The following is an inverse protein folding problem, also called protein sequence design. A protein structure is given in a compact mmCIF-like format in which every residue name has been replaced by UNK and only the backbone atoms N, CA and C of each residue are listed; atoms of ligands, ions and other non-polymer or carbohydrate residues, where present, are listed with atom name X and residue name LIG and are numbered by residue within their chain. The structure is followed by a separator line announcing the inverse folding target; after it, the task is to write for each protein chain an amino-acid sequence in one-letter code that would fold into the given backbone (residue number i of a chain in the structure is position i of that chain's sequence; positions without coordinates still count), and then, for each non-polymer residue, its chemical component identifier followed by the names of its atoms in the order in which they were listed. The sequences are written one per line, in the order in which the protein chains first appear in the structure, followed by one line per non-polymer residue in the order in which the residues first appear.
data_IF_886128251587
#
_entry.id   IF_886128251587
#
_cell.length_a   1.000
_cell.length_b   1.000
_cell.length_c   1.000
_cell.angle_alpha   90.00
_cell.angle_beta   90.00
_cell.angle_gamma   90.00
#
_symmetry.space_group_name_H-M   'P 1'
#
loop_
_entity.id
_entity.type
_entity.pdbx_description
1 polymer ?
#
# COMPACT_ATOMS: atom_id res chain seq x y z
N UNK A 1 20.96 10.33 6.70
CA UNK A 1 20.49 11.81 5.18
C UNK A 1 19.70 12.74 5.61
N UNK A 2 20.04 14.00 4.94
CA UNK A 2 19.62 15.49 5.10
C UNK A 2 18.64 15.50 4.52
N UNK A 3 17.12 16.26 5.35
CA UNK A 3 15.93 16.30 4.22
C UNK A 3 15.88 17.35 3.35
N UNK A 4 16.13 17.42 1.68
CA UNK A 4 15.73 18.11 1.10
C UNK A 4 14.73 18.90 0.52
N UNK A 5 14.17 19.65 1.67
CA UNK A 5 13.01 20.79 1.74
C UNK A 5 12.48 21.26 0.52
N UNK A 6 13.42 21.51 -0.66
CA UNK A 6 12.88 22.75 -1.45
C UNK A 6 12.54 21.51 -3.21
N UNK A 7 12.55 20.23 -2.72
CA UNK A 7 12.03 19.22 -3.57
C UNK A 7 10.63 17.90 -3.07
N UNK A 8 9.76 18.44 -3.49
CA UNK A 8 8.73 17.68 -3.01
C UNK A 8 8.63 16.26 -4.04
N UNK A 9 8.46 15.25 -3.70
CA UNK A 9 7.95 14.29 -4.35
C UNK A 9 6.35 14.04 -4.53
N UNK A 10 5.66 13.50 -4.90
CA UNK A 10 4.34 12.86 -5.31
C UNK A 10 4.13 11.60 -5.24
N UNK A 11 3.93 10.84 -4.05
CA UNK A 11 3.70 9.18 -4.37
C UNK A 11 2.44 9.13 -4.69
N UNK A 12 1.66 8.36 -5.28
CA UNK A 12 0.56 7.89 -5.82
C UNK A 12 0.51 6.47 -5.43
N UNK A 13 -0.73 6.30 -4.72
CA UNK A 13 -0.96 4.98 -3.84
C UNK A 13 -2.31 4.53 -4.86
N UNK A 14 -1.77 2.74 -5.07
CA UNK A 14 -2.54 2.77 -6.12
C UNK A 14 -3.15 1.29 -5.45
N UNK A 15 -4.18 0.29 -5.22
CA UNK A 15 -4.76 -0.54 -4.93
C UNK A 15 -5.34 -1.35 -5.82
N UNK A 16 -4.68 -2.56 -6.40
CA UNK A 16 -5.54 -3.26 -7.18
C UNK A 16 -5.69 -5.00 -6.81
N UNK A 17 -6.49 -5.52 -7.39
CA UNK A 17 -6.84 -7.03 -6.49
C UNK A 17 -7.06 -7.94 -8.41
N UNK A 18 -6.92 -9.08 -7.55
CA UNK A 18 -6.88 -10.03 -8.50
C UNK A 18 -8.47 -10.52 -8.66
N UNK A 19 -8.88 -10.75 -9.98
CA UNK A 19 -10.43 -10.95 -10.70
C UNK A 19 -11.13 -11.78 -8.95
N UNK A 20 -10.83 -12.81 -8.73
CA UNK A 20 -10.94 -13.95 -7.52
C UNK A 20 -10.83 -13.31 -6.45
N UNK A 21 -10.04 -12.37 -5.92
CA UNK A 21 -10.12 -11.49 -4.92
C UNK A 21 -11.15 -10.79 -4.42
N UNK A 22 -12.34 -11.28 -3.06
CA UNK A 22 -13.42 -10.52 -2.77
C UNK A 22 -13.02 -9.86 -1.71
N UNK A 23 -12.62 -9.25 -1.31
CA UNK A 23 -11.61 -8.60 -0.29
C UNK A 23 -11.99 -6.71 -1.12
N UNK A 24 -12.84 -5.67 -0.32
CA UNK A 24 -12.38 -4.59 -0.64
C UNK A 24 -11.40 -3.89 -0.03
N UNK A 25 -10.28 -3.42 -1.25
CA UNK A 25 -8.78 -3.20 -1.01
C UNK A 25 -8.84 -1.94 -1.70
N UNK A 26 -8.37 -0.67 -0.61
CA UNK A 26 -7.98 0.77 -1.11
C UNK A 26 -6.95 1.32 0.08
N UNK A 27 -6.62 2.19 -0.79
CA UNK A 27 -5.86 3.35 0.27
C UNK A 27 -6.61 3.96 0.75
N UNK A 28 -6.45 4.59 2.00
CA UNK A 28 -7.39 5.32 2.83
C UNK A 28 -6.21 7.09 1.71
N UNK A 29 -5.50 7.02 1.68
CA UNK A 29 -5.11 8.33 0.65
C UNK A 29 -4.82 8.33 -0.69
N UNK A 30 -4.83 8.89 -1.60
CA UNK A 30 -4.25 8.25 -3.06
C UNK A 30 -3.63 8.71 -3.53
N UNK A 31 -2.65 10.08 -2.51
CA UNK A 31 -1.45 10.50 -2.92
C UNK A 31 -0.80 11.47 -1.42
N UNK A 32 0.54 11.22 -1.62
CA UNK A 32 1.43 12.15 -0.14
C UNK A 32 2.02 12.91 -1.05
N UNK A 33 2.56 14.02 -0.70
CA UNK A 33 3.73 14.76 -0.59
C UNK A 33 4.83 14.38 0.16
N UNK A 34 6.11 14.23 -0.59
CA UNK A 34 7.37 14.08 0.62
C UNK A 34 8.50 14.49 -0.02
N UNK A 35 9.47 15.32 1.25
CA UNK A 35 10.74 15.51 0.47
C UNK A 35 11.78 13.78 0.50
N UNK A 36 12.85 14.19 -0.44
CA UNK A 36 14.07 13.02 -0.32
C UNK A 36 14.18 12.98 1.18
N UNK A 37 14.39 11.82 1.80
CA UNK A 37 14.63 11.83 3.04
C UNK A 37 13.64 11.37 3.92
N UNK A 38 12.57 11.78 4.03
CA UNK A 38 11.48 11.83 4.67
C UNK A 38 10.77 10.54 4.49
N UNK A 39 10.28 9.64 5.82
CA UNK A 39 9.51 8.63 5.93
C UNK A 39 8.13 9.28 6.54
N UNK A 40 7.54 8.94 5.43
CA UNK A 40 5.90 8.76 5.47
C UNK A 40 5.10 7.46 5.51
N UNK A 41 3.92 7.33 6.25
CA UNK A 41 3.01 5.86 6.60
C UNK A 41 1.89 6.30 5.03
N UNK A 42 1.77 5.12 4.90
CA UNK A 42 0.50 4.89 3.76
C UNK A 42 -0.33 4.10 4.44
N UNK A 43 -1.77 4.47 4.62
CA UNK A 43 -2.66 3.38 5.46
C UNK A 43 -3.87 2.97 4.11
N UNK A 44 -4.02 1.69 4.27
CA UNK A 44 -5.00 1.21 3.59
C UNK A 44 -5.53 0.38 3.99
N UNK A 45 -6.95 0.40 3.97
CA UNK A 45 -8.43 -0.20 4.21
C UNK A 45 -8.67 -1.61 3.38
N UNK A 46 -8.64 -2.82 4.09
CA UNK A 46 -9.50 -4.09 3.60
C UNK A 46 -10.34 -4.65 4.24
N UNK A 47 -11.61 -4.78 3.31
CA UNK A 47 -13.05 -5.43 3.86
C UNK A 47 -12.99 -6.85 3.68
N UNK A 48 -13.65 -7.98 3.83
CA UNK A 48 -14.28 -8.99 4.00
C UNK A 48 -15.59 -8.79 3.40
N UNK A 49 -16.07 -8.14 2.27
CA UNK A 49 -17.59 -8.35 2.41
C UNK A 49 -18.42 -9.75 2.21
N UNK A 50 -17.71 -11.06 2.56
CA UNK A 50 -18.15 -12.03 2.20
C UNK A 50 -18.67 -12.70 3.41
N UNK A 51 -19.38 -14.16 3.85
CA UNK A 51 -19.61 -14.56 4.39
C UNK A 51 -19.19 -15.74 5.11
N UNK A 52 -17.76 -15.75 3.96
CA UNK A 52 -16.62 -17.03 5.06
C UNK A 52 -15.60 -15.73 4.80
N UNK A 53 -14.82 -17.23 5.76
CA UNK A 53 -13.51 -16.54 5.85
C UNK A 53 -12.61 -16.39 4.62
N UNK A 54 -11.35 -15.08 4.31
CA UNK A 54 -10.80 -14.92 3.14
C UNK A 54 -9.13 -14.74 3.64
N UNK A 55 -8.22 -15.55 3.01
CA UNK A 55 -7.11 -15.32 3.71
C UNK A 55 -6.70 -15.11 2.27
N UNK A 56 -6.00 -13.69 2.28
CA UNK A 56 -5.16 -13.27 1.18
C UNK A 56 -3.79 -12.32 1.54
N UNK A 57 -2.68 -12.42 0.38
CA UNK A 57 -1.63 -11.91 0.77
C UNK A 57 -1.76 -10.47 -0.63
N UNK A 58 -1.13 -9.53 0.04
CA UNK A 58 -0.94 -8.37 -1.07
C UNK A 58 0.76 -8.46 -1.27
N UNK A 59 0.74 -7.99 -2.69
CA UNK A 59 2.20 -7.82 -2.98
C UNK A 59 2.45 -6.15 -3.41
N UNK A 60 3.27 -5.87 -3.55
CA UNK A 60 3.68 -4.65 -4.24
C UNK A 60 4.81 -4.20 -5.02
N UNK A 61 4.62 -3.39 -5.86
CA UNK A 61 5.49 -2.76 -6.96
C UNK A 61 5.64 -0.80 -6.85
N UNK A 62 6.89 -0.62 -7.50
CA UNK A 62 7.01 1.01 -7.80
C UNK A 62 6.83 1.30 -9.07
N UNK A 63 6.39 2.06 -9.61
CA UNK A 63 6.41 2.44 -10.98
C UNK A 63 6.69 3.66 -11.34
N UNK A 64 6.96 4.39 -11.84
CA UNK A 64 8.12 3.95 -12.62
C UNK A 64 9.51 3.34 -12.11
N UNK A 65 9.92 2.28 -12.16
CA UNK A 65 10.67 1.12 -12.21
C UNK A 65 12.12 1.71 -11.80
N UNK A 66 12.38 2.75 -12.60
CA UNK A 66 14.10 3.22 -12.64
C UNK A 66 13.85 3.99 -11.16
N UNK A 67 12.74 4.54 -10.72
CA UNK A 67 12.64 5.33 -8.96
C UNK A 67 12.37 3.78 -8.24
N UNK A 68 12.11 2.69 -8.33
CA UNK A 68 11.95 1.43 -7.35
C UNK A 68 13.53 1.56 -6.81
N UNK A 69 14.49 1.70 -7.40
CA UNK A 69 15.94 1.63 -6.81
C UNK A 69 16.03 2.37 -6.03
N UNK A 70 14.84 3.48 -5.69
CA UNK A 70 15.33 4.75 -4.65
C UNK A 70 14.28 5.01 -3.34
N UNK A 71 13.59 3.94 -4.19
CA UNK A 71 12.06 3.83 -2.95
C UNK A 71 12.88 2.87 -1.94
N UNK A 72 12.45 3.36 -0.86
CA UNK A 72 12.75 2.42 0.75
C UNK A 72 11.47 2.21 1.32
N UNK A 73 11.04 0.96 0.95
CA UNK A 73 9.95 0.54 1.62
C UNK A 73 10.38 -0.67 2.88
N UNK A 74 10.39 0.53 4.31
CA UNK A 74 10.35 -0.07 5.79
C UNK A 74 9.90 -1.26 6.01
N UNK A 75 8.60 -1.10 5.75
CA UNK A 75 7.45 -1.85 6.31
C UNK A 75 6.67 -2.12 5.88
N UNK A 76 5.95 -3.63 5.71
CA UNK A 76 4.44 -3.51 4.87
C UNK A 76 4.23 -4.57 5.53
N UNK A 77 2.91 -5.09 5.64
CA UNK A 77 2.24 -6.09 5.56
C UNK A 77 1.94 -6.93 4.50
N UNK A 78 2.52 -6.68 3.42
CA UNK A 78 1.95 -6.94 1.53
C UNK A 78 3.19 -8.01 1.78
N UNK A 79 3.77 -8.70 3.01
CA UNK A 79 3.95 -10.37 2.45
C UNK A 79 3.41 -11.14 3.36
N UNK A 80 2.96 -10.85 4.53
CA UNK A 80 1.63 -12.01 5.89
C UNK A 80 0.93 -12.19 5.12
N UNK A 81 0.41 -13.11 5.53
CA UNK A 81 -1.03 -13.90 5.18
C UNK A 81 -2.29 -12.98 6.10
N UNK A 82 -3.26 -12.06 5.41
CA UNK A 82 -3.83 -11.90 6.44
C UNK A 82 -5.36 -12.71 6.31
N UNK A 83 -6.00 -13.16 7.10
CA UNK A 83 -7.28 -13.51 7.51
C UNK A 83 -8.04 -12.36 7.81
N UNK A 84 -9.23 -12.45 6.97
CA UNK A 84 -10.34 -11.53 7.38
C UNK A 84 -11.50 -12.57 7.52
N UNK A 85 -11.97 -12.50 8.70
CA UNK A 85 -13.45 -13.24 8.99
C UNK A 85 -14.59 -12.44 8.27
N UNK A 86 -15.99 -12.88 7.69
CA UNK A 86 -16.47 -12.58 7.41
C UNK A 86 -17.36 -11.36 7.69
N UNK A 87 -17.21 -10.16 6.99
CA UNK A 87 -17.68 -8.57 7.23
C UNK A 87 -16.66 -7.95 8.48
N UNK A 88 -15.60 -8.37 8.46
CA UNK A 88 -14.32 -8.05 8.85
C UNK A 88 -13.56 -6.76 8.48
N UNK A 89 -13.00 -5.83 8.85
CA UNK A 89 -11.91 -4.44 8.22
C UNK A 89 -10.86 -4.34 9.09
#
# INVERSE_FOLDING_TARGET
MSKVKDRLITIKFNADRGASMRWKFRPQQTEVKVAPGETALAFYTAENPTDNPVTGISTYNVIPFEAGQYFNKIQCFCFEEQLLNPHEQ
#
